data_IF_536173986272
#
_entry.id   IF_536173986272
#
_cell.length_a   1.000
_cell.length_b   1.000
_cell.length_c   1.000
_cell.angle_alpha   90.00
_cell.angle_beta   90.00
_cell.angle_gamma   90.00
#
_symmetry.space_group_name_H-M   'P 1'
#
loop_
_entity.id
_entity.type
_entity.pdbx_description
1 polymer ?
#
# COMPACT_ATOMS: atom_id res chain seq x y z
N UNK A 1 -0.25 -8.83 -19.86
CA UNK A 1 -1.42 -8.05 -18.56
C UNK A 1 -1.90 -6.90 -18.97
N UNK A 2 -3.28 -7.12 -18.57
CA UNK A 2 -3.95 -5.98 -19.10
C UNK A 2 -3.67 -4.41 -18.41
N UNK A 3 -2.99 -3.79 -19.26
CA UNK A 3 -2.50 -2.76 -18.83
C UNK A 3 -3.73 -1.52 -18.08
N UNK A 4 -4.65 -1.74 -17.87
CA UNK A 4 -6.23 -1.34 -17.24
C UNK A 4 -6.09 -1.71 -15.63
N UNK A 5 -5.68 -3.35 -15.29
CA UNK A 5 -5.49 -4.06 -14.27
C UNK A 5 -4.51 -3.83 -13.59
N UNK A 6 -3.56 -3.98 -13.97
CA UNK A 6 -2.11 -3.05 -13.10
C UNK A 6 -1.88 -1.63 -13.42
N UNK A 7 -3.01 -0.59 -13.60
CA UNK A 7 -2.80 0.67 -13.10
C UNK A 7 -4.19 0.68 -12.09
N UNK A 8 -5.01 -0.27 -12.05
CA UNK A 8 -6.02 0.03 -11.09
C UNK A 8 -5.65 -0.96 -9.59
N UNK A 9 -4.18 -1.24 -9.39
CA UNK A 9 -3.77 -2.43 -8.49
C UNK A 9 -2.44 -1.31 -7.81
N UNK A 10 -2.01 -0.42 -8.92
CA UNK A 10 -1.40 0.74 -8.16
C UNK A 10 -1.74 1.47 -7.84
N UNK A 11 -3.36 2.21 -7.91
CA UNK A 11 -4.44 3.11 -7.56
C UNK A 11 -4.56 2.25 -5.80
N UNK A 12 -5.19 0.81 -5.84
CA UNK A 12 -5.44 0.19 -5.13
C UNK A 12 -4.24 0.11 -3.82
N UNK A 13 -3.20 -0.38 -4.50
CA UNK A 13 -1.83 0.01 -3.51
C UNK A 13 -1.95 1.36 -2.55
N UNK A 14 -2.26 2.47 -3.44
CA UNK A 14 -2.33 3.88 -2.86
C UNK A 14 -3.12 3.97 -1.86
N UNK A 15 -4.63 3.49 -2.27
CA UNK A 15 -5.75 3.21 -1.09
C UNK A 15 -5.52 2.51 -0.21
N UNK A 16 -4.40 1.31 0.01
CA UNK A 16 -4.15 0.44 1.30
C UNK A 16 -3.56 1.56 2.13
N UNK A 17 -2.29 2.21 1.50
CA UNK A 17 -1.19 2.81 1.97
C UNK A 17 -2.25 3.84 2.91
N UNK A 18 -2.77 4.89 1.82
CA UNK A 18 -3.23 5.88 2.73
C UNK A 18 -4.41 5.43 4.01
N UNK A 19 -5.39 4.43 3.47
CA UNK A 19 -6.20 3.89 4.16
C UNK A 19 -5.12 3.51 5.93
N UNK A 20 -4.33 3.23 5.66
CA UNK A 20 -3.19 2.99 7.08
C UNK A 20 -2.48 3.71 7.69
N UNK A 21 -2.22 4.68 6.86
CA UNK A 21 -1.65 5.90 7.45
C UNK A 21 -2.43 7.02 8.46
N UNK A 22 -3.69 7.04 7.61
CA UNK A 22 -4.98 7.55 7.92
C UNK A 22 -4.97 7.09 9.84
N UNK A 23 -5.51 5.90 9.60
CA UNK A 23 -5.51 5.34 10.56
C UNK A 23 -4.60 4.94 12.24
N UNK A 24 -3.00 4.99 11.38
CA UNK A 24 -2.20 5.33 12.39
C UNK A 24 -1.95 6.70 12.72
N UNK A 25 -2.23 7.83 12.15
CA UNK A 25 -2.61 8.83 12.36
C UNK A 25 -3.30 9.08 13.79
N UNK A 26 -4.64 8.64 13.67
CA UNK A 26 -5.78 8.64 14.74
C UNK A 26 -4.86 7.91 15.70
N UNK A 27 -4.06 6.52 15.80
CA UNK A 27 -3.99 5.99 16.62
C UNK A 27 -2.28 7.23 17.64
N UNK A 28 -1.69 7.52 16.74
CA UNK A 28 -0.70 8.34 17.33
C UNK A 28 -1.22 9.72 18.01
N UNK A 29 -2.13 9.87 17.70
CA UNK A 29 -2.92 11.28 18.56
C UNK A 29 -3.48 10.46 19.40
N UNK A 30 -3.38 9.62 19.88
CA UNK A 30 -3.31 8.94 21.59
C UNK A 30 -2.61 8.86 22.12
N UNK A 31 -1.14 8.58 21.50
CA UNK A 31 -0.45 8.34 22.27
C UNK A 31 0.26 9.63 23.72
N UNK A 32 -0.01 11.07 23.49
CA UNK A 32 -0.30 11.99 24.79
C UNK A 32 -0.66 11.25 25.75
N UNK A 33 -2.05 10.51 25.90
CA UNK A 33 -2.65 10.10 26.86
C UNK A 33 -2.40 8.96 27.04
N UNK A 34 -1.73 8.02 26.14
CA UNK A 34 -1.84 6.74 26.76
C UNK A 34 -0.16 6.69 27.13
N UNK A 35 0.87 7.23 26.78
CA UNK A 35 2.41 7.57 26.72
C UNK A 35 2.64 6.87 28.54
N UNK A 36 1.71 7.89 29.29
CA UNK A 36 2.17 7.41 30.65
C UNK A 36 1.64 6.40 31.35
N UNK A 37 0.51 6.22 31.16
CA UNK A 37 0.57 4.65 31.51
C UNK A 37 1.21 3.79 30.95
N UNK A 38 1.50 3.43 29.95
CA UNK A 38 2.11 2.31 29.65
C UNK A 38 4.01 2.33 29.49
N UNK A 39 4.37 3.68 29.92
CA UNK A 39 5.98 3.16 30.32
C UNK A 39 6.39 4.78 30.64
N UNK A 40 5.82 4.99 31.83
CA UNK A 40 5.68 6.02 33.19
C UNK A 40 6.00 4.74 34.27
N UNK A 41 6.35 4.37 35.11
CA UNK A 41 6.67 3.66 36.23
C UNK A 41 6.59 4.82 37.19
N UNK A 42 5.54 5.64 37.68
CA UNK A 42 5.80 6.07 38.47
C UNK A 42 4.09 6.54 39.52
N UNK A 43 4.22 5.65 40.69
CA UNK A 43 2.76 5.67 41.37
C UNK A 43 1.88 6.74 41.49
N UNK A 44 2.73 8.44 41.60
CA UNK A 44 2.00 9.13 41.88
C UNK A 44 1.54 10.20 40.99
N UNK A 45 1.89 10.01 39.78
CA UNK A 45 1.64 10.05 38.32
C UNK A 45 0.54 9.30 37.85
N UNK A 46 0.30 8.09 38.11
CA UNK A 46 -0.76 7.05 37.64
C UNK A 46 -2.17 7.37 37.97
N UNK A 47 -2.49 8.04 38.87
CA UNK A 47 -4.27 8.15 38.86
C UNK A 47 -4.26 9.31 37.89
N UNK A 48 -3.23 10.66 37.97
CA UNK A 48 -3.58 11.89 36.81
C UNK A 48 -3.54 11.50 36.02
N UNK A 49 -2.87 10.34 35.32
CA UNK A 49 -2.63 9.80 34.53
C UNK A 49 -4.08 8.98 34.12
N UNK A 50 -4.47 8.16 34.81
CA UNK A 50 -5.51 7.46 34.85
C UNK A 50 -6.60 7.93 34.15
N UNK A 51 -6.95 9.51 35.20
CA UNK A 51 -8.06 9.86 34.87
C UNK A 51 -7.80 10.75 34.05
N UNK A 52 -6.87 11.42 33.13
CA UNK A 52 -6.36 12.30 31.72
C UNK A 52 -6.71 11.30 30.93
N UNK A 53 -6.55 10.03 30.85
CA UNK A 53 -7.07 9.20 29.57
C UNK A 53 -8.34 8.64 29.69
N UNK A 54 -8.85 7.98 30.93
CA UNK A 54 -10.40 8.07 30.99
C UNK A 54 -11.03 9.27 30.43
N UNK A 55 -10.76 10.23 30.40
CA UNK A 55 -11.53 11.25 30.35
C UNK A 55 -11.23 11.82 29.19
N UNK A 56 -10.30 11.78 28.18
CA UNK A 56 -10.02 11.39 26.75
C UNK A 56 -10.84 10.24 25.84
N UNK A 57 -10.91 9.20 26.69
CA UNK A 57 -11.43 7.99 25.91
C UNK A 57 -13.18 8.17 26.38
N UNK A 58 -13.75 8.83 26.89
CA UNK A 58 -14.91 9.07 27.36
C UNK A 58 -15.54 10.14 26.72
N UNK A 59 -14.51 10.98 26.39
CA UNK A 59 -14.89 12.27 24.99
C UNK A 59 -14.89 11.87 24.13
N UNK A 60 -14.37 10.94 23.47
CA UNK A 60 -14.49 10.38 22.19
C UNK A 60 -15.57 9.43 22.17
N UNK A 61 -16.36 8.99 22.99
CA UNK A 61 -17.73 8.48 22.91
C UNK A 61 -18.74 9.98 22.68
N UNK A 62 -18.74 11.28 23.00
CA UNK A 62 -19.26 12.05 23.15
C UNK A 62 -19.46 12.93 21.79
N UNK A 63 -18.11 12.93 21.38
CA UNK A 63 -18.06 13.60 20.35
C UNK A 63 -19.28 13.51 18.50
N UNK A 64 -19.23 14.38 18.05
CA UNK A 64 -20.18 14.28 16.99
C UNK A 64 -20.15 13.03 16.24
N UNK A 65 -21.19 12.08 15.80
CA UNK A 65 -21.20 10.69 15.26
C UNK A 65 -20.38 10.57 13.85
N UNK A 66 -20.33 11.85 13.01
CA UNK A 66 -19.67 12.09 11.47
C UNK A 66 -18.11 12.14 11.87
N UNK A 67 -17.69 12.15 13.28
CA UNK A 67 -15.83 11.79 13.02
C UNK A 67 -15.66 10.44 13.45
N UNK A 68 -16.39 9.68 13.90
CA UNK A 68 -15.79 8.21 13.73
C UNK A 68 -16.26 7.37 12.49
N UNK A 69 -17.17 8.26 12.48
CA UNK A 69 -17.94 7.82 10.64
C UNK A 69 -16.79 8.10 9.21
N UNK A 70 -16.15 9.06 9.55
CA UNK A 70 -15.01 9.64 9.03
C UNK A 70 -14.08 8.43 8.85
N UNK A 71 -13.55 8.26 9.86
CA UNK A 71 -12.96 7.07 10.50
C UNK A 71 -12.72 5.69 9.23
N UNK A 72 -14.42 5.31 9.47
CA UNK A 72 -15.11 4.28 8.99
C UNK A 72 -15.08 4.22 7.36
N UNK A 73 -15.83 5.36 6.84
CA UNK A 73 -15.10 5.41 5.45
C UNK A 73 -13.89 5.38 4.95
N UNK A 74 -12.63 5.55 5.67
CA UNK A 74 -11.59 5.63 5.23
C UNK A 74 -10.69 4.03 5.20
N UNK A 75 -11.60 3.55 6.63
CA UNK A 75 -11.13 2.10 6.68
C UNK A 75 -11.90 1.25 5.55
N UNK A 76 -13.14 1.50 5.39
CA UNK A 76 -13.72 0.65 3.97
C UNK A 76 -13.09 1.24 2.59
N UNK A 77 -12.50 2.17 2.42
CA UNK A 77 -11.58 2.36 1.53
C UNK A 77 -10.44 1.87 1.25
N UNK A 78 -9.69 1.24 2.19
CA UNK A 78 -8.41 0.54 2.19
C UNK A 78 -9.42 -0.81 2.23
N UNK A 79 -10.14 -1.72 2.41
CA UNK A 79 -10.54 -2.63 1.92
C UNK A 79 -11.06 -3.17 0.75
N UNK A 80 -11.55 -1.89 0.17
CA UNK A 80 -11.82 -1.85 -0.84
C UNK A 80 -10.40 -1.92 -2.13
N UNK A 81 -9.23 -1.27 -1.41
CA UNK A 81 -7.99 -1.76 -2.00
C UNK A 81 -7.59 -2.81 -1.92
N UNK A 82 -7.50 -3.18 -0.71
CA UNK A 82 -6.98 -4.74 -0.81
C UNK A 82 -7.86 -6.00 -1.45
N UNK A 83 -9.23 -5.84 -1.75
CA UNK A 83 -10.45 -6.18 -2.45
C UNK A 83 -9.69 -6.51 -4.13
N UNK A 84 -9.73 -5.09 -4.59
CA UNK A 84 -8.97 -5.16 -5.93
C UNK A 84 -7.84 -5.93 -6.26
N UNK A 85 -7.25 -5.76 -5.46
CA UNK A 85 -5.99 -6.69 -5.64
C UNK A 85 -5.65 -8.23 -5.12
N UNK A 86 -6.35 -8.50 -5.01
CA UNK A 86 -6.58 -10.06 -4.26
C UNK A 86 -7.46 -10.63 -5.77
N UNK A 87 -7.80 -10.08 -6.28
CA UNK A 87 -8.96 -10.89 -7.20
C UNK A 87 -7.93 -11.15 -8.30
N UNK A 88 -6.69 -10.79 -8.54
CA UNK A 88 -5.86 -11.56 -9.35
C UNK A 88 -4.69 -11.35 -9.32
N UNK A 89 -3.87 -11.52 -8.00
CA UNK A 89 -2.84 -11.17 -7.88
C UNK A 89 -1.45 -11.81 -8.93
N UNK A 90 -0.01 -11.40 -9.21
CA UNK A 90 0.60 -11.98 -9.77
C UNK A 90 1.48 -13.04 -8.57
N UNK A 91 2.20 -13.79 -9.62
CA UNK A 91 2.47 -15.22 -8.54
C UNK A 91 3.48 -15.26 -7.23
N UNK A 92 4.53 -13.91 -8.03
CA UNK A 92 5.67 -14.06 -6.86
C UNK A 92 4.92 -12.89 -5.96
N UNK A 93 4.22 -12.40 -5.41
CA UNK A 93 3.87 -11.26 -4.86
C UNK A 93 2.48 -11.56 -3.71
N UNK A 94 1.81 -13.00 -4.38
CA UNK A 94 0.56 -12.78 -3.90
C UNK A 94 0.12 -13.15 -2.12
N UNK A 95 1.47 -13.95 -1.35
CA UNK A 95 1.25 -14.12 -0.24
C UNK A 95 1.56 -12.62 0.62
N UNK A 96 2.22 -12.12 0.24
CA UNK A 96 2.48 -10.70 0.19
C UNK A 96 0.82 -9.92 0.67
N UNK A 97 0.25 -10.09 -0.34
CA UNK A 97 -1.16 -8.95 -1.14
C UNK A 97 -2.35 -10.29 0.43
N UNK A 98 -1.88 -11.25 0.26
CA UNK A 98 -3.34 -12.28 1.52
C UNK A 98 -2.62 -12.09 2.76
N UNK A 99 -1.39 -11.83 2.77
CA UNK A 99 -1.15 -11.77 4.59
C UNK A 99 -1.05 -10.11 4.72
N UNK A 100 -1.15 -9.41 4.08
CA UNK A 100 -1.58 -7.52 4.64
C UNK A 100 -2.97 -8.05 4.78
N UNK A 101 -3.97 -8.16 3.23
CA UNK A 101 -4.96 -8.49 3.87
C UNK A 101 -5.79 -9.02 5.18
N UNK A 102 -5.07 -10.09 5.74
CA UNK A 102 -5.33 -10.99 7.11
C UNK A 102 -4.77 -9.92 8.17
N UNK A 103 -3.70 -9.45 7.97
CA UNK A 103 -3.22 -8.42 9.37
C UNK A 103 -4.00 -7.03 9.44
N UNK A 104 -4.28 -6.69 7.88
CA UNK A 104 -5.19 -5.42 8.13
C UNK A 104 -6.91 -5.17 8.86
N UNK A 105 -7.57 -6.95 8.28
CA UNK A 105 -8.44 -7.54 8.62
C UNK A 105 -8.57 -7.71 10.69
N UNK A 106 -6.92 -8.49 10.98
CA UNK A 106 -6.66 -7.95 12.66
C UNK A 106 -6.62 -6.80 12.85
N UNK A 107 -6.42 -5.75 12.46
CA UNK A 107 -5.79 -4.27 13.00
C UNK A 107 -7.72 -3.84 13.39
N UNK A 108 -8.50 -4.09 12.69
CA UNK A 108 -9.66 -3.73 12.60
C UNK A 108 -10.44 -4.37 13.52
N UNK A 109 -10.32 -6.10 13.06
CA UNK A 109 -11.46 -6.39 14.54
C UNK A 109 -10.56 -6.41 16.12
N UNK A 110 -9.77 -6.26 16.14
CA UNK A 110 -8.70 -5.50 17.49
C UNK A 110 -8.56 -4.41 17.49
N UNK A 111 -9.14 -3.11 16.76
CA UNK A 111 -9.43 -1.73 17.10
C UNK A 111 -11.24 -1.96 17.88
N UNK A 112 -11.82 -2.35 17.32
CA UNK A 112 -13.38 -2.85 17.36
C UNK A 112 -13.32 -3.59 18.59
N UNK A 113 -13.12 -4.65 18.83
CA UNK A 113 -13.03 -5.48 20.05
C UNK A 113 -12.39 -5.02 20.96
N UNK A 114 -11.08 -4.47 21.17
CA UNK A 114 -10.33 -3.68 22.72
C UNK A 114 -10.25 -2.50 22.59
N UNK A 115 -10.33 -1.67 21.50
CA UNK A 115 -10.23 -0.08 21.86
C UNK A 115 -11.51 0.15 22.32
N UNK A 116 -12.50 -0.18 20.86
CA UNK A 116 -14.35 0.46 20.44
C UNK A 116 -14.78 -0.07 21.92
N UNK A 117 -14.79 -1.43 22.06
CA UNK A 117 -15.96 -2.18 22.72
C UNK A 117 -14.96 -1.76 24.71
N UNK A 118 -13.55 -1.48 25.21
CA UNK A 118 -13.20 -1.12 25.74
C UNK A 118 -13.53 0.09 26.55
N UNK A 119 -13.47 1.39 25.09
CA UNK A 119 -14.23 2.34 25.93
C UNK A 119 -15.73 2.36 26.29
N UNK A 120 -16.35 1.86 25.85
CA UNK A 120 -17.93 1.26 26.28
C UNK A 120 -17.68 0.63 27.51
N UNK A 121 -16.81 -0.05 28.37
CA UNK A 121 -16.72 -0.60 29.15
C UNK A 121 -16.17 0.45 30.04
N UNK A 122 -15.20 1.68 29.50
CA UNK A 122 -14.94 2.27 30.36
C UNK A 122 -15.97 3.03 31.06
N UNK A 123 -16.99 3.70 29.81
CA UNK A 123 -17.92 4.03 30.07
C UNK A 123 -18.89 3.67 31.14
N UNK A 124 -19.44 2.15 31.10
CA UNK A 124 -19.93 1.62 31.82
C UNK A 124 -19.32 1.52 33.30
N UNK A 125 -18.54 1.96 33.47
CA UNK A 125 -17.49 1.55 34.82
C UNK A 125 -17.14 0.18 34.97
N UNK A 126 -17.52 -0.71 33.58
CA UNK A 126 -17.81 -2.32 34.35
C UNK A 126 -16.16 -2.77 33.47
N UNK A 127 -15.25 -3.30 34.69
CA UNK A 127 -13.90 -3.75 34.33
C UNK A 127 -13.42 -4.99 34.73
N UNK A 128 -14.23 -6.11 34.76
CA UNK A 128 -14.70 -7.68 35.04
C UNK A 128 -13.92 -7.83 36.17
N UNK A 129 -12.80 -8.81 35.95
CA UNK A 129 -11.95 -9.09 37.63
C UNK A 129 -10.73 -8.45 37.07
N UNK A 130 -10.62 -7.25 36.71
CA UNK A 130 -9.52 -6.17 37.12
C UNK A 130 -9.68 -4.54 37.52
N UNK A 131 -8.33 -3.65 37.94
CA UNK A 131 -9.04 -3.02 38.71
C UNK A 131 -9.14 -1.75 37.12
N UNK A 132 -9.59 -0.64 37.22
CA UNK A 132 -9.33 0.58 36.07
C UNK A 132 -8.34 1.01 35.59
N UNK A 133 -6.95 0.75 36.58
CA UNK A 133 -5.88 0.90 36.02
C UNK A 133 -5.44 -0.36 34.65
N UNK A 134 -5.51 -1.43 34.93
CA UNK A 134 -5.06 -2.07 34.50
C UNK A 134 -5.76 -2.29 33.04
N UNK A 135 -7.02 -2.11 33.72
CA UNK A 135 -8.37 -1.89 31.88
C UNK A 135 -8.12 -1.40 31.24
N UNK A 136 -7.46 -0.06 31.50
CA UNK A 136 -6.82 1.41 30.82
C UNK A 136 -5.74 0.85 30.01
N UNK A 137 -4.97 -0.02 31.02
CA UNK A 137 -3.67 -0.29 30.19
C UNK A 137 -3.70 -1.53 29.53
N UNK A 138 -4.90 -2.22 29.88
CA UNK A 138 -4.88 -3.14 28.21
C UNK A 138 -5.77 -2.32 26.74
N UNK A 139 -6.52 -1.65 27.34
CA UNK A 139 -7.06 -0.35 25.73
C UNK A 139 -5.96 -0.16 25.27
N UNK A 140 -5.07 0.63 25.49
CA UNK A 140 -3.61 1.54 25.67
C UNK A 140 -2.63 0.64 24.83
N UNK A 141 -2.61 -0.75 25.63
CA UNK A 141 -1.58 -1.53 24.80
C UNK A 141 -2.49 -2.26 23.29
N UNK A 142 -4.28 -2.16 23.70
CA UNK A 142 -4.18 -2.86 22.06
C UNK A 142 -3.93 -1.30 21.04
N UNK A 143 -4.03 -0.61 20.92
CA UNK A 143 -3.64 0.26 20.48
C UNK A 143 -2.42 0.17 19.57
N UNK A 144 -1.16 -0.10 20.61
CA UNK A 144 0.07 -0.12 20.24
C UNK A 144 0.38 -1.78 19.22
N UNK A 145 0.05 -2.34 19.79
CA UNK A 145 -0.90 -3.77 18.85
C UNK A 145 -0.86 -3.16 17.51
N UNK A 146 -1.98 -2.86 17.51
CA UNK A 146 -2.54 -2.00 16.28
C UNK A 146 -1.72 -1.20 15.49
N UNK A 147 -1.01 -0.37 16.35
CA UNK A 147 0.40 0.36 15.79
C UNK A 147 1.10 -0.24 14.66
N UNK A 148 1.94 -1.34 15.16
CA UNK A 148 2.68 -2.62 14.70
C UNK A 148 2.11 -3.13 13.72
N UNK A 149 0.76 -3.88 13.46
CA UNK A 149 0.30 -4.47 12.94
C UNK A 149 0.18 -3.56 11.63
N UNK A 150 -0.58 -2.15 11.60
CA UNK A 150 -0.55 -1.02 10.78
C UNK A 150 0.60 -0.81 9.72
N UNK A 151 1.86 -0.50 11.02
CA UNK A 151 2.90 0.07 10.01
C UNK A 151 3.70 -1.49 9.19
N UNK A 152 3.58 -2.45 9.69
CA UNK A 152 4.11 -3.69 9.17
C UNK A 152 3.49 -3.44 7.53
N UNK A 153 1.93 -3.34 7.42
CA UNK A 153 1.17 -3.70 5.85
C UNK A 153 1.94 -2.14 5.54
N UNK A 154 2.17 -0.95 5.82
CA UNK A 154 2.71 0.17 5.03
C UNK A 154 3.82 -0.40 4.99
N UNK A 155 4.97 -0.75 5.71
CA UNK A 155 6.26 -0.99 5.04
C UNK A 155 6.08 -2.35 3.88
N UNK A 156 5.38 -3.29 3.87
CA UNK A 156 5.16 -4.70 2.88
C UNK A 156 4.39 -3.77 1.59
N UNK A 157 3.74 -2.73 1.85
CA UNK A 157 2.81 -2.24 0.48
C UNK A 157 3.87 -1.07 0.17
N UNK A 158 4.20 -0.73 0.87
CA UNK A 158 5.71 0.36 0.12
C UNK A 158 6.34 -0.75 -0.35
N UNK A 159 7.32 -1.61 0.22
CA UNK A 159 8.11 -2.17 -0.43
C UNK A 159 7.41 -2.99 -1.89
N UNK A 160 6.74 -3.56 -1.98
CA UNK A 160 5.86 -3.94 -3.12
C UNK A 160 5.55 -3.09 -4.00
N UNK A 161 5.14 -1.77 -3.79
CA UNK A 161 4.84 -0.58 -4.60
C UNK A 161 6.26 -0.19 -5.40
N UNK A 162 7.72 -0.10 -4.52
CA UNK A 162 9.02 0.19 -5.00
C UNK A 162 9.69 -1.15 -6.03
N UNK A 163 9.04 -2.30 -5.23
CA UNK A 163 9.94 -3.07 -6.11
C UNK A 163 9.08 -4.05 -7.67
N UNK A 164 7.63 -3.19 -7.50
CA UNK A 164 7.46 -3.05 -8.73
C UNK A 164 7.49 -1.57 -10.12
N UNK A 165 7.75 -0.70 -9.05
CA UNK A 165 8.71 0.86 -10.06
C UNK A 165 9.54 0.21 -10.82
N UNK A 166 10.59 -0.23 -9.82
CA UNK A 166 11.93 -0.63 -10.45
C UNK A 166 11.63 -2.04 -11.67
N UNK A 167 10.92 -3.05 -11.28
CA UNK A 167 10.99 -3.73 -12.49
C UNK A 167 9.96 -3.11 -13.69
N UNK A 168 9.08 -2.14 -13.49
CA UNK A 168 8.77 -2.17 -14.65
C UNK A 168 9.69 -0.48 -15.32
N UNK A 169 10.39 0.03 -14.77
CA UNK A 169 12.02 0.85 -15.53
C UNK A 169 12.81 -0.07 -15.94
N UNK A 170 13.22 -1.00 -15.54
CA UNK A 170 14.19 -2.06 -16.53
C UNK A 170 13.50 -2.94 -17.49
N UNK A 171 12.20 -3.21 -17.31
CA UNK A 171 11.72 -3.79 -18.75
C UNK A 171 11.14 -2.37 -19.72
N UNK A 172 11.50 -1.26 -19.35
CA UNK A 172 10.92 -0.24 -20.28
C UNK A 172 12.18 0.25 -21.29
N UNK A 173 13.61 -0.04 -20.75
CA UNK A 173 14.30 -0.28 -20.71
C UNK A 173 14.79 -0.91 -22.11
N UNK A 174 14.63 -2.26 -21.74
CA UNK A 174 15.09 -3.38 -22.63
C UNK A 174 14.19 -3.41 -23.43
N UNK A 175 12.78 -2.49 -23.48
CA UNK A 175 12.08 -3.13 -24.88
C UNK A 175 12.53 -1.39 -25.70
N UNK A 176 12.58 -0.50 -24.87
CA UNK A 176 13.17 0.52 -26.06
C UNK A 176 14.48 -0.09 -26.64
N UNK A 177 15.57 -0.37 -26.08
CA UNK A 177 16.90 -1.17 -26.66
C UNK A 177 16.62 -1.69 -27.74
N UNK A 178 15.77 -2.88 -27.75
CA UNK A 178 15.20 -3.76 -28.66
C UNK A 178 14.41 -3.30 -29.73
N UNK A 179 13.71 -2.33 -29.44
CA UNK A 179 12.99 -1.68 -30.39
C UNK A 179 14.00 -0.45 -31.19
N UNK A 180 14.75 0.25 -30.65
CA UNK A 180 16.00 0.74 -31.46
C UNK A 180 17.01 -0.01 -32.50
N UNK A 181 16.95 -1.46 -31.75
CA UNK A 181 17.96 -2.32 -32.28
C UNK A 181 17.56 -2.61 -34.01
N UNK A 182 16.26 -3.54 -33.41
CA UNK A 182 15.40 -3.66 -34.52
C UNK A 182 14.99 -2.61 -35.86
N UNK A 183 14.73 -1.15 -35.59
CA UNK A 183 14.65 -0.53 -36.29
C UNK A 183 15.86 0.28 -37.29
N UNK A 184 17.33 0.05 -36.13
CA UNK A 184 18.33 0.62 -36.76
C UNK A 184 18.71 -0.85 -37.66
N UNK A 185 18.65 -2.37 -37.78
CA UNK A 185 18.45 -3.18 -38.53
C UNK A 185 17.48 -3.02 -39.90
N UNK A 186 16.20 -2.70 -39.24
CA UNK A 186 15.01 -2.30 -40.40
C UNK A 186 15.62 -1.47 -41.59
N UNK A 187 16.31 -0.01 -40.81
CA UNK A 187 16.56 0.95 -41.67
C UNK A 187 17.89 0.51 -42.57
N UNK A 188 18.94 -0.35 -42.15
CA UNK A 188 19.84 -1.25 -42.44
C UNK A 188 19.92 -2.02 -43.64
N UNK A 189 18.83 -2.65 -43.63
CA UNK A 189 18.12 -3.50 -45.00
C UNK A 189 17.51 -2.63 -45.92
N UNK A 190 16.86 -1.72 -45.57
CA UNK A 190 16.03 -0.95 -46.63
C UNK A 190 17.30 -0.50 -47.80
N UNK A 191 18.09 0.47 -46.95
CA UNK A 191 19.71 1.15 -47.26
C UNK A 191 20.43 -0.16 -48.08
N UNK A 192 20.62 -1.18 -47.81
CA UNK A 192 21.13 -2.67 -48.70
C UNK A 192 20.30 -2.87 -50.14
N UNK A 193 19.25 -2.83 -49.70
CA UNK A 193 18.24 -3.10 -50.59
C UNK A 193 18.01 -1.81 -51.57
N UNK A 194 18.16 -0.80 -51.37
CA UNK A 194 17.84 0.37 -52.47
C UNK A 194 19.29 0.17 -53.16
N UNK A 195 20.43 0.37 -52.35
CA UNK A 195 22.06 -0.45 -53.61
C UNK A 195 21.86 -1.28 -54.20
N UNK A 196 21.21 -2.48 -53.63
CA UNK A 196 21.37 -3.63 -54.74
C UNK A 196 20.40 -3.27 -55.81
N UNK A 197 19.52 -2.56 -55.72
CA UNK A 197 18.52 -2.07 -56.49
C UNK A 197 18.96 -1.43 -57.67
N UNK A 198 19.90 -0.66 -57.52
CA UNK A 198 20.37 0.64 -58.02
C UNK A 198 22.01 -0.12 -58.69
N UNK A 199 22.14 -0.92 -58.67
CA UNK A 199 23.58 -1.56 -59.03
C UNK A 199 22.99 -2.65 -60.02
N UNK A 200 21.85 -3.30 -60.13
CA UNK A 200 21.22 -4.08 -60.88
C UNK A 200 20.69 -3.00 -62.12
N UNK A 201 20.43 -1.71 -61.75
CA UNK A 201 19.75 -1.31 -62.86
C UNK A 201 20.93 -0.50 -63.66
N UNK A 202 22.40 -0.16 -62.92
CA UNK A 202 23.66 0.49 -63.57
C UNK A 202 23.95 -1.28 -64.53
N UNK A 203 24.18 -2.05 -64.20
CA UNK A 203 24.10 -3.47 -65.14
C UNK A 203 23.61 -4.11 -66.36
N UNK A 204 22.54 -3.37 -66.14
CA UNK A 204 21.33 -3.65 -67.99
C UNK A 204 22.15 -2.78 -68.80
N UNK A 205 22.93 -1.94 -68.46
CA UNK A 205 23.25 -0.67 -70.09
C UNK A 205 24.89 -1.18 -70.54
N UNK A 206 25.37 -1.96 -70.10
CA UNK A 206 26.53 -2.16 -70.80
C UNK A 206 26.99 -3.49 -71.72
N UNK A 207 25.51 -3.37 -72.69
CA UNK A 207 25.38 -5.22 -73.34
C UNK A 207 25.09 -5.13 -74.50
N UNK A 208 25.32 -3.85 -75.63
CA UNK A 208 25.04 -4.33 -77.17
C UNK A 208 25.88 -3.06 -77.65
N UNK A 209 26.84 -3.97 -78.07
CA UNK A 209 27.45 -3.24 -79.49
C UNK A 209 28.71 -4.26 -79.67
N UNK A 210 28.14 -5.14 -80.24
CA UNK A 210 29.33 -6.27 -81.08
C UNK A 210 28.33 -6.64 -82.41
N UNK A 211 28.84 -6.97 -83.52
CA UNK A 211 28.94 -7.69 -84.78
C UNK A 211 27.35 -7.60 -85.37
N UNK A 212 27.12 -7.40 -86.34
CA UNK A 212 27.78 -7.91 -87.77
C UNK A 212 27.55 -6.89 -89.30
N UNK A 213 28.57 -6.59 -89.54
CA UNK A 213 28.25 -6.20 -91.37
C UNK A 213 28.29 -4.52 -91.59
#
# INVERSE_FOLDING_TARGET
>A
MSSRYDALVTIATLMCITSCTFFLGILYSNWPYTHAILWVNDYQNNEISTKLLLNHYLHWLEVPKFIPYTMYGVVCFGFLGFTIKIFRPAVDIQYFEYGSFIVYILAVCCYVSNIRFGIYSAQAGEWGDVDEYTGLSVIAASEVINVFLLLGIVVIQSGLFYAKYEDDRVKTTFLMNELKSKLAQAESNIINGEVSNKTKSKGKSSGVSKKVQ
#
